data_IF_634365329317
#
_entry.id   IF_634365329317
#
_cell.length_a   1.000
_cell.length_b   1.000
_cell.length_c   1.000
_cell.angle_alpha   90.00
_cell.angle_beta   90.00
_cell.angle_gamma   90.00
#
_symmetry.space_group_name_H-M   'P 1'
#
loop_
_entity.id
_entity.type
_entity.pdbx_description
1 polymer ?
#
# COMPACT_ATOMS: atom_id res chain seq x y z
N UNK A 1 21.66 -7.63 0.97
CA UNK A 1 20.39 -6.69 0.20
C UNK A 1 19.16 -6.75 1.06
N UNK A 2 19.03 -8.52 1.00
CA UNK A 2 17.39 -9.13 1.83
C UNK A 2 17.61 -8.34 3.12
N UNK A 3 18.57 -9.14 4.06
CA UNK A 3 18.41 -9.01 5.24
C UNK A 3 17.92 -7.49 5.75
N UNK A 4 18.54 -6.34 5.07
CA UNK A 4 18.65 -4.80 4.66
C UNK A 4 16.82 -4.64 4.33
N UNK A 5 16.03 -5.11 3.71
CA UNK A 5 15.10 -4.45 2.88
C UNK A 5 14.30 -5.57 4.15
N UNK A 6 14.20 -6.49 4.53
CA UNK A 6 13.38 -7.46 5.70
C UNK A 6 13.22 -6.26 6.79
N UNK A 7 14.31 -6.15 7.68
CA UNK A 7 14.73 -4.75 8.45
C UNK A 7 13.90 -3.43 8.48
N UNK A 8 13.73 -3.10 6.77
CA UNK A 8 13.77 -1.49 6.13
C UNK A 8 11.93 -1.70 6.20
N UNK A 9 11.22 -2.83 5.50
CA UNK A 9 9.99 -2.80 5.05
C UNK A 9 9.04 -3.69 5.37
N UNK A 10 9.92 -5.32 6.67
CA UNK A 10 9.03 -6.01 6.64
C UNK A 10 7.89 -7.03 6.05
N UNK A 11 9.34 -7.22 4.84
CA UNK A 11 8.72 -7.73 3.21
C UNK A 11 10.14 -8.68 3.40
N UNK A 12 9.77 -10.05 2.93
CA UNK A 12 10.92 -11.01 2.34
C UNK A 12 10.89 -10.34 1.02
N UNK A 13 12.51 -10.44 0.11
CA UNK A 13 13.09 -10.05 -0.81
C UNK A 13 13.90 -11.19 -1.22
N UNK A 14 13.43 -12.05 -2.09
CA UNK A 14 14.45 -12.66 -2.86
C UNK A 14 14.38 -12.34 -4.25
N UNK A 15 16.18 -12.13 -4.57
CA UNK A 15 16.64 -11.83 -5.79
C UNK A 15 17.31 -13.07 -6.87
N UNK A 16 16.45 -13.14 -7.81
CA UNK A 16 16.54 -14.35 -8.65
C UNK A 16 17.39 -13.49 -10.28
N UNK A 17 17.41 -12.52 -10.85
CA UNK A 17 17.82 -11.89 -11.56
C UNK A 17 18.85 -10.84 -11.15
N UNK A 18 19.58 -10.08 -12.29
CA UNK A 18 20.54 -8.48 -11.70
C UNK A 18 20.35 -8.04 -11.05
N UNK A 19 21.22 -7.14 -10.31
CA UNK A 19 21.39 -6.04 -9.18
C UNK A 19 22.18 -5.26 -10.40
N UNK A 20 21.60 -4.10 -10.40
CA UNK A 20 22.32 -3.27 -11.07
C UNK A 20 22.20 -1.64 -10.26
N UNK A 21 23.68 -1.07 -9.84
CA UNK A 21 23.48 0.07 -9.42
C UNK A 21 23.61 1.46 -10.51
N UNK A 22 22.12 2.28 -9.95
CA UNK A 22 21.77 3.46 -11.28
C UNK A 22 22.19 4.73 -9.68
N UNK A 23 22.86 6.12 -10.58
CA UNK A 23 23.34 7.05 -9.27
C UNK A 23 21.69 7.67 -10.30
N UNK A 24 21.43 8.06 -11.06
CA UNK A 24 20.76 8.99 -11.48
C UNK A 24 18.10 8.23 -11.28
N UNK A 25 17.66 9.13 -11.07
CA UNK A 25 17.65 10.69 -10.49
C UNK A 25 18.11 10.98 -9.02
N UNK A 26 18.02 9.45 -8.38
CA UNK A 26 18.53 9.34 -7.00
C UNK A 26 19.44 8.19 -6.98
N UNK A 27 20.40 7.93 -6.14
CA UNK A 27 21.19 6.56 -5.86
C UNK A 27 20.38 5.34 -5.61
N UNK A 28 20.15 4.57 -6.37
CA UNK A 28 19.05 3.32 -6.19
C UNK A 28 19.83 1.81 -7.03
N UNK A 29 19.58 0.85 -6.46
CA UNK A 29 19.11 -0.56 -6.98
C UNK A 29 18.31 -0.74 -7.76
N UNK A 30 18.41 -1.23 -9.00
CA UNK A 30 17.37 -1.84 -10.31
C UNK A 30 17.92 -3.05 -9.89
N UNK A 31 16.65 -3.63 -9.11
CA UNK A 31 16.56 -5.40 -8.86
C UNK A 31 15.63 -5.95 -10.33
N UNK A 32 15.97 -7.08 -11.12
CA UNK A 32 15.45 -7.69 -12.27
C UNK A 32 14.86 -8.94 -11.68
N UNK A 33 13.49 -9.07 -11.94
CA UNK A 33 13.15 -10.65 -11.36
C UNK A 33 13.59 -10.67 -10.22
N UNK A 34 13.19 -10.84 -9.10
CA UNK A 34 12.63 -10.97 -7.54
C UNK A 34 11.05 -10.95 -7.40
N UNK A 35 11.12 -11.57 -5.86
CA UNK A 35 9.95 -12.04 -5.77
C UNK A 35 9.92 -11.32 -4.23
N UNK A 36 8.67 -10.50 -3.61
CA UNK A 36 8.40 -10.43 -2.39
C UNK A 36 7.84 -10.86 -2.04
N UNK A 37 7.30 -11.37 -0.20
CA UNK A 37 6.66 -11.89 0.38
C UNK A 37 6.35 -11.20 1.87
N UNK A 38 5.02 -10.84 1.90
CA UNK A 38 4.26 -10.79 3.06
C UNK A 38 3.42 -11.49 4.08
N UNK A 39 3.93 -11.58 5.03
CA UNK A 39 3.28 -12.44 6.18
C UNK A 39 4.27 -13.00 7.13
N UNK A 40 3.50 -12.95 8.02
CA UNK A 40 4.36 -13.63 9.71
C UNK A 40 4.58 -14.90 9.05
N UNK A 41 5.48 -15.81 9.87
CA UNK A 41 5.57 -17.27 9.74
C UNK A 41 4.55 -18.08 9.84
N UNK A 42 4.76 -19.20 8.95
CA UNK A 42 4.24 -20.53 8.72
C UNK A 42 2.82 -20.93 8.33
N UNK A 43 1.91 -19.59 8.03
CA UNK A 43 0.74 -19.95 7.38
C UNK A 43 -0.04 -19.39 6.44
N UNK A 44 0.54 -18.26 6.14
CA UNK A 44 -0.17 -17.62 5.00
C UNK A 44 0.42 -16.21 4.12
N UNK A 45 1.42 -17.18 3.59
CA UNK A 45 2.62 -15.93 2.63
C UNK A 45 2.31 -15.50 1.30
N UNK A 46 1.87 -14.19 1.47
CA UNK A 46 1.51 -13.54 -0.10
C UNK A 46 2.96 -13.69 -0.51
N UNK A 47 3.07 -14.45 -2.07
CA UNK A 47 3.58 -13.64 -2.78
C UNK A 47 3.56 -13.32 -4.09
N UNK A 48 4.38 -12.22 -4.32
CA UNK A 48 4.77 -11.62 -5.96
C UNK A 48 6.03 -11.57 -6.70
N UNK A 49 5.69 -11.90 -7.80
CA UNK A 49 6.96 -12.00 -8.64
C UNK A 49 7.15 -10.36 -9.13
N UNK A 50 8.35 -9.83 -8.75
CA UNK A 50 8.52 -8.21 -9.27
C UNK A 50 9.59 -8.65 -10.52
N UNK A 51 9.01 -7.75 -11.41
CA UNK A 51 10.14 -7.64 -12.99
C UNK A 51 11.07 -6.49 -12.58
N UNK A 52 10.49 -5.67 -12.39
CA UNK A 52 11.56 -4.30 -11.83
C UNK A 52 11.42 -3.67 -10.09
N UNK A 53 12.14 -4.03 -9.62
CA UNK A 53 12.45 -3.60 -8.12
C UNK A 53 13.41 -2.35 -8.22
N UNK A 54 13.18 -1.13 -7.85
CA UNK A 54 14.03 -0.02 -7.22
C UNK A 54 14.26 -0.13 -5.90
N UNK A 55 15.25 0.31 -5.32
CA UNK A 55 15.58 0.35 -3.97
C UNK A 55 16.17 1.45 -3.44
N UNK A 56 15.77 2.66 -3.33
CA UNK A 56 16.63 3.52 -3.38
C UNK A 56 17.39 4.39 -1.70
N UNK A 57 18.45 4.77 -2.35
CA UNK A 57 19.31 4.88 -0.90
C UNK A 57 19.09 5.94 -0.08
N UNK A 58 19.87 6.14 0.93
CA UNK A 58 19.29 7.57 1.56
C UNK A 58 21.09 7.89 1.01
N UNK A 59 21.30 9.14 0.12
CA UNK A 59 22.80 9.42 0.24
C UNK A 59 23.43 10.72 1.48
N UNK A 60 22.67 10.65 2.62
CA UNK A 60 23.39 11.50 3.48
C UNK A 60 24.23 10.75 4.26
N UNK A 61 24.13 9.18 4.36
CA UNK A 61 25.05 7.77 4.88
C UNK A 61 26.44 7.29 3.97
N UNK A 62 26.07 8.22 2.91
CA UNK A 62 27.28 7.19 2.40
C UNK A 62 29.04 7.49 2.57
N UNK A 63 28.73 8.64 3.43
CA UNK A 63 30.40 7.80 4.23
C UNK A 63 29.90 8.59 5.95
N UNK A 64 30.75 7.70 6.90
CA UNK A 64 30.93 6.72 6.53
C UNK A 64 30.86 5.43 6.63
N UNK A 65 32.03 4.17 6.86
CA UNK A 65 31.20 2.75 6.14
C UNK A 65 30.26 2.21 7.07
N UNK A 66 29.18 3.02 7.61
CA UNK A 66 28.01 2.57 8.10
C UNK A 66 26.69 2.43 7.18
N UNK A 67 26.88 0.77 7.33
CA UNK A 67 24.99 0.59 7.07
C UNK A 67 24.21 1.12 6.13
N UNK A 68 24.26 0.73 4.82
CA UNK A 68 23.35 0.46 3.72
C UNK A 68 22.29 1.27 4.68
N UNK A 69 21.23 2.39 4.13
CA UNK A 69 20.02 2.52 4.81
C UNK A 69 19.59 2.89 3.23
N UNK A 70 17.98 2.12 3.36
CA UNK A 70 16.94 2.41 2.57
C UNK A 70 16.31 2.73 2.68
N UNK A 71 15.58 4.40 1.60
CA UNK A 71 14.91 5.58 1.89
C UNK A 71 13.42 4.92 1.80
N UNK A 72 12.83 4.16 0.61
CA UNK A 72 11.93 3.70 0.25
C UNK A 72 12.17 2.92 -1.11
N UNK A 73 11.31 2.06 -1.43
CA UNK A 73 11.35 0.85 -2.33
C UNK A 73 10.11 1.35 -3.55
N UNK A 74 10.47 0.99 -4.86
CA UNK A 74 9.17 1.59 -6.23
C UNK A 74 9.20 0.21 -6.81
N UNK A 75 8.27 -0.42 -7.28
CA UNK A 75 8.05 -1.77 -7.93
C UNK A 75 7.06 -0.66 -9.32
N UNK A 76 7.36 -1.30 -10.16
CA UNK A 76 7.43 -0.98 -11.79
C UNK A 76 6.91 -2.41 -12.76
N UNK A 77 5.64 -2.34 -13.44
CA UNK A 77 4.97 -2.76 -14.55
C UNK A 77 4.98 -4.44 -14.22
N UNK A 78 4.27 -4.41 -12.99
CA UNK A 78 3.88 -5.84 -12.27
C UNK A 78 2.61 -5.81 -12.24
N UNK A 79 1.87 -7.24 -11.88
CA UNK A 79 1.30 -7.91 -12.27
C UNK A 79 0.59 -8.44 -10.61
N UNK A 80 0.33 -8.15 -9.93
CA UNK A 80 -0.07 -8.77 -8.54
C UNK A 80 -1.51 -9.20 -8.67
N UNK A 81 -1.71 -10.91 -8.53
CA UNK A 81 -2.45 -11.42 -7.91
C UNK A 81 -2.82 -11.53 -6.74
N UNK A 82 -4.19 -11.48 -6.06
CA UNK A 82 -4.15 -11.57 -4.92
C UNK A 82 -5.70 -12.18 -4.73
N UNK A 83 -5.67 -13.32 -4.12
CA UNK A 83 -7.12 -14.18 -3.78
C UNK A 83 -7.71 -13.27 -2.78
N UNK A 84 -9.33 -14.20 -2.44
CA UNK A 84 -9.90 -13.62 -1.12
C UNK A 84 -9.33 -13.64 -0.13
N UNK A 85 -8.94 -15.32 0.25
CA UNK A 85 -8.22 -15.51 1.29
C UNK A 85 -6.74 -14.31 2.02
N UNK A 86 -6.08 -14.03 1.03
CA UNK A 86 -4.54 -12.99 1.47
C UNK A 86 -5.18 -11.50 1.95
N UNK A 87 -6.87 -11.41 1.26
CA UNK A 87 -6.81 -9.97 1.99
C UNK A 87 -6.65 -9.83 3.05
N UNK A 88 -7.04 -10.65 4.62
CA UNK A 88 -6.79 -10.10 5.44
C UNK A 88 -5.16 -10.16 5.90
N UNK A 89 -4.43 -10.60 5.54
CA UNK A 89 -2.73 -10.81 5.10
C UNK A 89 -2.40 -9.33 4.79
N UNK A 90 -2.84 -8.74 3.97
CA UNK A 90 -2.58 -7.83 3.22
C UNK A 90 -3.22 -6.38 4.04
N UNK A 91 -4.11 -6.62 4.32
CA UNK A 91 -4.86 -5.51 5.31
C UNK A 91 -4.07 -5.49 6.53
N UNK A 92 -3.47 -6.65 7.56
CA UNK A 92 -2.68 -6.29 8.77
C UNK A 92 -1.45 -6.04 8.29
N UNK A 93 -1.00 -6.51 7.25
CA UNK A 93 0.45 -5.27 7.26
C UNK A 93 0.27 -4.21 6.57
N UNK A 94 -0.63 -3.59 5.88
CA UNK A 94 -1.09 -1.92 6.25
C UNK A 94 -1.04 -1.52 7.63
N UNK A 95 -2.07 -2.24 8.10
CA UNK A 95 -2.17 -1.74 9.60
C UNK A 95 -1.18 -1.80 10.65
N UNK A 96 -0.43 -2.91 10.59
CA UNK A 96 0.69 -3.30 11.32
C UNK A 96 2.55 -3.11 11.17
N UNK A 97 2.46 -2.45 9.71
CA UNK A 97 3.97 -2.40 9.61
C UNK A 97 4.13 -0.93 9.52
N UNK A 98 5.26 -0.52 9.93
CA UNK A 98 6.05 0.83 9.84
C UNK A 98 6.78 0.66 9.02
N UNK A 99 6.95 0.11 8.28
CA UNK A 99 7.71 0.06 7.07
C UNK A 99 7.67 1.37 6.02
N UNK A 100 8.90 1.83 6.36
CA UNK A 100 9.25 3.28 5.20
C UNK A 100 8.39 3.28 3.85
N UNK A 101 8.57 4.14 3.10
CA UNK A 101 7.56 4.73 1.91
C UNK A 101 7.89 3.43 1.10
N UNK A 102 6.68 2.80 -0.01
CA UNK A 102 6.89 2.34 -0.82
C UNK A 102 5.84 2.82 -1.81
N UNK A 103 6.19 2.48 -3.40
CA UNK A 103 5.76 3.17 -4.05
C UNK A 103 5.32 1.97 -4.93
N UNK A 104 4.07 1.95 -6.05
CA UNK A 104 3.89 0.77 -7.35
C UNK A 104 3.26 1.97 -7.93
N UNK A 105 4.06 1.86 -9.54
CA UNK A 105 3.60 2.25 -10.80
C UNK A 105 2.96 1.38 -12.06
N UNK A 106 2.28 1.74 -12.26
CA UNK A 106 1.86 0.67 -14.26
C UNK A 106 1.87 -0.24 -14.17
N UNK A 107 1.31 -0.82 -12.57
CA UNK A 107 0.65 -2.20 -12.79
C UNK A 107 -1.04 -2.80 -12.38
N UNK A 108 -1.17 -3.81 -12.45
CA UNK A 108 -1.89 -4.24 -12.19
C UNK A 108 -2.64 -5.42 -11.16
N UNK A 109 -3.57 -5.54 -10.57
CA UNK A 109 -3.91 -6.09 -9.75
C UNK A 109 -5.11 -6.86 -10.00
N UNK A 110 -4.98 -7.89 -9.85
CA UNK A 110 -6.24 -9.06 -10.47
C UNK A 110 -6.48 -9.68 -9.12
N UNK A 111 -8.14 -9.58 -8.54
CA UNK A 111 -8.42 -10.45 -7.49
C UNK A 111 -9.33 -11.54 -8.04
N UNK A 112 -8.84 -12.64 -7.47
CA UNK A 112 -8.88 -14.00 -7.52
C UNK A 112 -9.95 -14.70 -6.78
N UNK A 113 -10.93 -15.56 -7.10
CA UNK A 113 -11.87 -16.42 -6.07
C UNK A 113 -11.46 -17.45 -5.83
N UNK A 114 -11.80 -18.29 -4.84
CA UNK A 114 -11.07 -19.59 -4.38
C UNK A 114 -11.23 -20.75 -5.79
N UNK A 115 -12.15 -20.61 -6.85
CA UNK A 115 -11.73 -21.37 -8.05
C UNK A 115 -10.75 -20.84 -9.24
N UNK A 116 -9.93 -19.94 -8.74
CA UNK A 116 -8.84 -19.18 -9.43
C UNK A 116 -9.90 -18.62 -10.41
N UNK A 117 -10.60 -18.19 -10.38
CA UNK A 117 -11.72 -17.21 -11.75
C UNK A 117 -11.34 -15.93 -11.33
N UNK A 118 -10.89 -14.94 -12.36
CA UNK A 118 -10.45 -13.30 -12.30
C UNK A 118 -11.62 -12.28 -12.15
N UNK A 119 -12.05 -12.46 -10.47
CA UNK A 119 -13.32 -11.52 -10.45
C UNK A 119 -13.10 -10.28 -10.90
N UNK A 120 -12.19 -9.17 -10.67
CA UNK A 120 -11.56 -7.75 -10.90
C UNK A 120 -10.32 -7.59 -11.39
N UNK A 121 -9.92 -6.93 -12.47
CA UNK A 121 -8.85 -6.32 -13.27
C UNK A 121 -8.70 -4.86 -13.07
N UNK A 122 -7.90 -4.63 -12.39
CA UNK A 122 -7.65 -2.93 -11.61
C UNK A 122 -6.53 -2.01 -12.51
N UNK A 123 -6.32 -1.75 -13.97
CA UNK A 123 -5.20 -1.39 -13.83
C UNK A 123 -4.88 0.15 -12.83
N UNK A 124 -3.77 0.06 -12.44
CA UNK A 124 -3.21 0.82 -11.04
C UNK A 124 -2.03 1.56 -11.75
N UNK A 125 -2.22 3.07 -11.97
CA UNK A 125 -1.34 4.10 -12.39
C UNK A 125 -0.09 4.23 -10.91
N UNK A 126 -0.60 4.31 -9.95
CA UNK A 126 0.26 4.71 -8.69
C UNK A 126 -0.60 4.20 -7.23
N UNK A 127 0.16 3.48 -6.54
CA UNK A 127 0.16 3.09 -5.13
C UNK A 127 1.09 4.03 -4.47
N UNK A 128 1.17 4.79 -3.57
CA UNK A 128 2.11 5.28 -2.55
C UNK A 128 1.51 5.08 -0.70
N UNK A 129 2.47 4.14 -0.42
CA UNK A 129 2.35 4.18 1.06
C UNK A 129 3.53 4.62 2.17
N UNK A 130 2.75 5.65 3.08
CA UNK A 130 3.52 6.00 3.45
C UNK A 130 3.20 6.25 5.00
N UNK A 131 4.89 5.97 5.83
CA UNK A 131 4.09 5.87 7.52
C UNK A 131 4.80 7.27 8.04
N UNK A 132 4.58 7.91 9.32
CA UNK A 132 5.32 8.73 9.64
C UNK A 132 5.23 8.54 11.24
N UNK A 133 6.12 8.55 11.76
CA UNK A 133 6.28 8.55 13.03
C UNK A 133 6.28 9.45 14.06
N UNK A 134 6.80 10.54 13.56
CA UNK A 134 6.79 11.78 14.02
C UNK A 134 5.46 12.57 14.10
N UNK A 135 4.48 12.48 13.08
CA UNK A 135 3.12 12.62 12.98
C UNK A 135 2.26 11.38 13.45
N UNK A 136 2.38 10.39 13.79
CA UNK A 136 1.65 9.27 13.92
C UNK A 136 0.37 8.98 13.26
N UNK A 137 0.96 9.05 11.55
CA UNK A 137 0.00 8.28 10.55
C UNK A 137 0.72 7.36 9.80
N UNK A 138 -0.33 7.05 9.21
CA UNK A 138 -0.16 5.65 8.31
C UNK A 138 -1.07 6.58 6.57
N UNK A 139 -0.87 6.52 5.98
CA UNK A 139 -1.50 6.89 5.18
C UNK A 139 -0.78 6.40 3.31
N UNK A 140 -1.92 5.95 2.58
CA UNK A 140 -1.98 4.94 1.44
C UNK A 140 -3.00 6.11 0.50
N UNK A 141 -2.69 5.78 -0.62
CA UNK A 141 -3.11 6.94 -2.05
C UNK A 141 -2.83 6.02 -2.76
N UNK A 142 -3.97 5.19 -3.61
CA UNK A 142 -4.00 4.82 -4.66
C UNK A 142 -4.47 6.06 -6.23
N UNK A 143 -4.25 5.42 -7.51
CA UNK A 143 -5.12 6.07 -8.42
C UNK A 143 -5.07 5.02 -9.28
N UNK A 144 -5.78 4.78 -9.97
CA UNK A 144 -6.11 3.23 -11.14
C UNK A 144 -7.21 3.92 -12.08
N UNK A 145 -7.94 2.54 -12.41
CA UNK A 145 -9.22 2.25 -12.90
C UNK A 145 -9.81 1.23 -12.34
N UNK A 146 -10.64 0.57 -12.20
CA UNK A 146 -11.58 0.15 -11.46
C UNK A 146 -13.35 -0.04 -12.57
N UNK A 147 -13.34 -0.85 -13.17
CA UNK A 147 -14.68 -1.08 -14.53
C UNK A 147 -14.73 -0.09 -15.32
N UNK A 148 -13.84 0.54 -15.78
CA UNK A 148 -13.24 1.35 -16.78
C UNK A 148 -13.59 2.76 -16.22
N UNK A 149 -13.75 3.00 -15.16
CA UNK A 149 -13.92 4.36 -14.13
C UNK A 149 -12.55 4.53 -13.56
N UNK A 150 -11.94 5.93 -13.85
CA UNK A 150 -10.89 6.43 -12.95
C UNK A 150 -10.93 6.51 -11.85
N UNK A 151 -10.63 6.05 -10.78
CA UNK A 151 -10.54 6.48 -9.55
C UNK A 151 -9.26 6.73 -8.69
N UNK A 152 -9.43 7.63 -7.64
CA UNK A 152 -8.71 8.04 -6.68
C UNK A 152 -9.01 7.23 -5.22
N UNK A 153 -8.29 6.81 -4.60
CA UNK A 153 -8.59 6.18 -3.74
C UNK A 153 -7.24 7.15 -2.28
N UNK A 154 -7.68 7.35 -1.06
CA UNK A 154 -7.40 8.03 -0.34
C UNK A 154 -7.62 7.38 1.13
N UNK A 155 -6.40 6.70 1.96
CA UNK A 155 -7.02 6.13 3.32
C UNK A 155 -5.78 6.98 3.99
N UNK A 156 -5.90 7.33 5.26
CA UNK A 156 -5.47 7.96 6.90
C UNK A 156 -6.20 7.64 7.78
N UNK A 157 -4.71 6.96 8.71
CA UNK A 157 -4.92 6.54 10.05
C UNK A 157 -4.12 7.17 10.66
N UNK A 158 -4.46 7.84 11.81
CA UNK A 158 -3.84 8.27 12.90
C UNK A 158 -3.78 7.53 14.18
N UNK A 159 -2.71 7.55 15.10
CA UNK A 159 -2.16 6.64 16.59
C UNK A 159 -2.57 7.29 17.14
N UNK A 160 -3.08 8.30 17.53
CA UNK A 160 -2.87 9.30 19.19
C UNK A 160 -4.18 8.80 19.68
N UNK A 161 -4.56 9.98 21.03
CA UNK A 161 -5.28 8.88 21.52
C UNK A 161 -6.94 8.69 21.26
N UNK A 162 -6.96 9.15 20.12
CA UNK A 162 -8.61 9.26 19.19
C UNK A 162 -8.14 8.99 18.11
N UNK A 163 -8.21 7.33 17.62
CA UNK A 163 -7.88 6.47 16.23
C UNK A 163 -8.62 7.21 15.48
N UNK A 164 -8.54 8.05 14.75
CA UNK A 164 -9.11 8.65 13.36
C UNK A 164 -8.53 7.65 12.27
N UNK A 165 -9.31 7.13 11.36
CA UNK A 165 -9.44 6.47 10.29
C UNK A 165 -10.32 7.29 9.38
N UNK A 166 -9.57 7.37 8.44
CA UNK A 166 -10.41 8.22 6.72
C UNK A 166 -10.09 7.72 5.83
N UNK A 167 -11.40 7.29 5.26
CA UNK A 167 -11.31 6.46 3.59
C UNK A 167 -11.83 7.55 2.87
N UNK A 168 -11.58 7.55 1.32
CA UNK A 168 -12.06 8.36 0.65
C UNK A 168 -11.59 7.98 -0.72
N UNK A 169 -12.79 7.44 -1.82
CA UNK A 169 -12.58 7.01 -2.95
C UNK A 169 -13.80 8.14 -3.81
N UNK A 170 -12.82 8.86 -4.74
CA UNK A 170 -13.22 9.57 -5.87
C UNK A 170 -13.54 8.81 -7.01
N UNK A 171 -14.44 8.55 -8.05
CA UNK A 171 -14.72 8.39 -9.42
C UNK A 171 -14.98 9.92 -9.70
N UNK A 172 -14.37 9.95 -10.72
CA UNK A 172 -13.94 11.20 -11.69
C UNK A 172 -15.23 11.35 -12.72
N UNK A 173 -15.17 10.25 -13.52
CA UNK A 173 -16.96 10.34 -14.24
C UNK A 173 -17.46 8.35 -14.13
N UNK A 174 -18.37 8.73 -13.76
CA UNK A 174 -19.33 9.52 -13.33
C UNK A 174 -18.70 10.41 -12.19
N UNK A 175 -18.98 11.49 -11.71
CA UNK A 175 -18.53 12.22 -10.28
C UNK A 175 -19.12 11.80 -8.83
N UNK A 176 -18.60 10.42 -8.35
CA UNK A 176 -18.87 9.75 -7.56
C UNK A 176 -17.99 10.31 -6.03
N UNK A 177 -18.15 10.84 -5.07
CA UNK A 177 -17.22 10.80 -3.98
C UNK A 177 -18.16 9.74 -2.57
N UNK A 178 -17.07 9.41 -2.25
CA UNK A 178 -17.72 8.37 -0.90
C UNK A 178 -16.36 8.33 0.23
N UNK A 179 -17.00 9.27 1.42
CA UNK A 179 -16.23 9.16 2.48
C UNK A 179 -16.51 8.44 3.35
N UNK A 180 -15.93 7.94 4.43
CA UNK A 180 -15.76 7.40 5.48
C UNK A 180 -14.52 7.82 6.56
N UNK A 181 -15.41 8.18 7.70
CA UNK A 181 -14.62 8.85 8.62
C UNK A 181 -15.15 8.20 9.23
N UNK A 182 -14.04 7.13 10.70
CA UNK A 182 -14.44 6.42 11.81
C UNK A 182 -13.64 7.04 12.68
N UNK A 183 -14.24 6.95 14.32
CA UNK A 183 -13.72 8.01 15.18
C UNK A 183 -13.87 6.08 16.71
N UNK A 184 -12.41 6.18 17.25
CA UNK A 184 -12.43 5.10 18.40
C UNK A 184 -12.70 5.96 19.26
N UNK A 185 -13.66 5.68 20.27
CA UNK A 185 -13.88 6.13 21.58
C UNK A 185 -13.22 5.09 22.59
N UNK A 186 -12.78 5.91 23.65
CA UNK A 186 -12.21 4.97 24.84
C UNK A 186 -13.30 4.35 25.18
N UNK A 187 -14.36 4.19 25.25
CA UNK A 187 -15.29 3.13 25.82
C UNK A 187 -15.47 1.83 24.64
N UNK A 188 -14.52 1.21 24.14
CA UNK A 188 -14.56 0.86 22.97
C UNK A 188 -15.42 0.60 22.21
N UNK A 189 -16.70 1.79 21.89
CA UNK A 189 -17.40 1.99 20.71
C UNK A 189 -16.77 2.69 19.47
N UNK A 190 -16.89 2.18 18.18
CA UNK A 190 -16.80 2.82 16.94
C UNK A 190 -18.16 3.75 16.98
N UNK A 191 -17.69 5.47 16.21
CA UNK A 191 -18.26 6.19 15.64
C UNK A 191 -17.86 6.25 14.42
N UNK A 192 -18.63 6.48 13.31
CA UNK A 192 -18.65 6.57 12.06
C UNK A 192 -19.40 7.31 11.24
N UNK A 193 -18.86 8.23 10.14
CA UNK A 193 -19.86 8.84 9.42
C UNK A 193 -19.49 8.60 7.86
N UNK A 194 -20.30 7.65 7.07
CA UNK A 194 -20.31 7.60 5.66
C UNK A 194 -21.18 8.80 4.95
N UNK A 195 -20.53 9.39 4.02
CA UNK A 195 -21.10 10.47 3.36
C UNK A 195 -20.95 9.90 1.50
N UNK A 196 -21.98 10.10 1.15
CA UNK A 196 -21.98 9.61 -0.66
C UNK A 196 -22.66 11.10 -1.30
N UNK A 197 -21.31 11.69 -2.05
CA UNK A 197 -21.95 12.08 -3.01
C UNK A 197 -22.02 12.12 -4.36
N UNK A 198 -23.42 12.24 -5.31
CA UNK A 198 -23.40 11.86 -6.22
C UNK A 198 -24.24 13.08 -7.26
N UNK A 199 -24.36 13.40 -8.11
CA UNK A 199 -24.89 14.53 -9.20
C UNK A 199 -25.02 15.70 -8.06
N UNK A 200 -24.49 16.09 -7.75
CA UNK A 200 -24.89 16.96 -6.47
C UNK A 200 -25.99 16.71 -5.45
N UNK A 201 -25.98 16.06 -5.23
CA UNK A 201 -27.36 14.98 -4.31
C UNK A 201 -25.57 14.39 -3.19
N UNK A 202 -26.28 14.89 -2.14
CA UNK A 202 -25.15 14.31 -0.89
C UNK A 202 -26.10 13.42 0.14
N UNK A 203 -25.85 12.64 0.64
CA UNK A 203 -26.21 11.37 1.32
C UNK A 203 -25.32 11.26 2.53
N UNK A 204 -25.60 11.39 3.69
CA UNK A 204 -24.77 11.32 4.96
C UNK A 204 -25.86 10.16 5.70
N UNK A 205 -24.56 9.02 6.55
CA UNK A 205 -25.48 8.29 7.41
C UNK A 205 -24.19 7.68 8.69
N UNK A 206 -24.65 8.37 10.22
CA UNK A 206 -23.81 7.94 11.02
C UNK A 206 -24.29 6.69 11.55
N UNK A 207 -22.95 6.35 11.96
CA UNK A 207 -23.37 4.64 12.85
C UNK A 207 -22.41 4.59 13.71
N UNK A 208 -22.90 3.79 14.86
CA UNK A 208 -22.03 3.42 16.14
C UNK A 208 -21.94 1.53 15.65
N UNK A 209 -20.52 1.55 16.02
CA UNK A 209 -20.64 -0.24 16.26
C UNK A 209 -19.85 -0.28 17.73
N UNK A 210 -20.88 -1.57 18.33
CA UNK A 210 -20.28 -1.95 19.48
C UNK A 210 -19.36 -3.02 19.95
#
# INVERSE_FOLDING_TARGET
>A
IESKFYSDFDIKLNINGDIKYQLLPKPHLLISDSSISIGENNNKNISFNIKNLKVFMNTNNLYPKSKINFEKFEIQNTNFFIENKEYSTLRNYFHNSESKPIYIKKSKVFLIDDNDDTLIISPIEKINFTTSQQDNFKKLNIKGNLFDLNFKLFWKKKYNSKMNSQIEIDFQEPNILIRNELNYDNNSSFEGTTSLNFLNQNVEIGYQLK
#
